data_IF_901230403379
#
_entry.id   IF_901230403379
#
_cell.length_a   1.000
_cell.length_b   1.000
_cell.length_c   1.000
_cell.angle_alpha   90.00
_cell.angle_beta   90.00
_cell.angle_gamma   90.00
#
_symmetry.space_group_name_H-M   'P 1'
#
loop_
_entity.id
_entity.type
_entity.pdbx_description
1 polymer ?
#
# COMPACT_ATOMS: atom_id res chain seq x y z
N UNK A 1 18.52 35.91 8.23
CA UNK A 1 17.66 34.92 7.81
C UNK A 1 16.24 35.25 8.69
N UNK A 2 15.66 35.23 8.17
CA UNK A 2 13.42 35.42 8.62
C UNK A 2 13.22 34.00 8.47
N UNK A 3 12.26 33.78 9.80
CA UNK A 3 11.63 32.75 10.60
C UNK A 3 10.99 31.74 8.98
N UNK A 4 11.15 32.44 8.35
CA UNK A 4 10.18 31.66 6.98
C UNK A 4 11.70 30.57 6.42
N UNK A 5 12.66 30.61 7.07
CA UNK A 5 13.30 29.26 6.49
C UNK A 5 13.39 28.45 7.45
N UNK A 6 12.31 27.97 8.70
CA UNK A 6 12.51 27.00 9.29
C UNK A 6 11.04 26.47 8.91
N UNK A 7 10.37 26.41 7.74
CA UNK A 7 9.49 25.68 7.41
C UNK A 7 8.84 24.44 6.55
N UNK A 8 10.22 23.09 6.48
CA UNK A 8 10.19 21.88 6.61
C UNK A 8 10.52 20.94 7.79
N UNK A 9 9.57 21.42 8.86
CA UNK A 9 9.41 20.45 9.55
C UNK A 9 9.07 19.27 8.96
N UNK A 10 9.72 18.36 8.59
CA UNK A 10 9.29 17.09 8.38
C UNK A 10 8.05 16.50 9.26
N UNK A 11 6.57 16.45 8.53
CA UNK A 11 5.78 16.13 8.87
C UNK A 11 5.67 14.53 9.75
N UNK A 12 5.32 14.40 10.35
CA UNK A 12 5.55 12.92 11.03
C UNK A 12 5.19 11.70 10.19
N UNK A 13 5.41 11.31 8.40
CA UNK A 13 4.79 10.58 7.85
C UNK A 13 4.32 9.25 9.02
N UNK A 14 2.68 9.38 8.54
CA UNK A 14 2.08 8.31 9.49
C UNK A 14 1.85 7.04 9.16
N UNK A 15 3.21 6.26 8.78
CA UNK A 15 3.16 5.04 8.06
C UNK A 15 2.17 3.74 8.50
N UNK A 16 1.25 3.36 7.80
CA UNK A 16 -0.07 2.82 8.20
C UNK A 16 0.56 1.38 7.25
N UNK A 17 -0.10 0.19 8.01
CA UNK A 17 0.15 -1.37 7.59
C UNK A 17 -1.09 -1.56 6.81
N UNK A 18 -1.04 -2.28 5.61
CA UNK A 18 -1.73 -2.97 5.07
C UNK A 18 -1.77 -4.11 5.31
N UNK A 19 -2.05 -5.23 5.76
CA UNK A 19 -1.79 -6.91 5.30
C UNK A 19 -2.37 -7.67 4.58
N UNK A 20 -1.72 -7.79 3.10
CA UNK A 20 -2.28 -8.33 2.13
C UNK A 20 -2.11 -9.72 1.99
N UNK A 21 -2.86 -10.79 1.24
CA UNK A 21 -2.69 -11.47 0.91
C UNK A 21 -2.80 -11.89 -0.85
N UNK A 22 -1.61 -12.15 -1.83
CA UNK A 22 -1.93 -12.05 -3.20
C UNK A 22 -1.98 -13.59 -3.42
N UNK A 23 -2.73 -13.80 -4.45
CA UNK A 23 -2.84 -15.23 -4.89
C UNK A 23 -2.60 -15.14 -6.65
N UNK A 24 -1.90 -15.68 -6.98
CA UNK A 24 -1.80 -16.26 -8.94
C UNK A 24 -2.38 -16.99 -8.76
N UNK A 25 -3.79 -16.51 -9.90
CA UNK A 25 -4.89 -17.40 -10.21
C UNK A 25 -4.45 -18.04 -11.29
N UNK A 26 -3.67 -17.31 -12.45
CA UNK A 26 -3.75 -17.33 -14.06
C UNK A 26 -2.32 -17.21 -14.58
N UNK A 27 -1.83 -18.03 -15.69
CA UNK A 27 -0.96 -18.03 -16.02
C UNK A 27 0.35 -18.52 -15.14
N UNK A 28 1.19 -18.51 -15.68
CA UNK A 28 2.55 -19.66 -15.11
C UNK A 28 3.48 -18.84 -14.05
N UNK A 29 3.42 -17.30 -14.10
CA UNK A 29 3.82 -16.63 -13.03
C UNK A 29 2.98 -15.09 -13.05
N UNK A 30 2.83 -14.66 -11.93
CA UNK A 30 2.47 -13.42 -11.86
C UNK A 30 2.96 -12.65 -10.47
N UNK A 31 3.68 -11.26 -11.23
CA UNK A 31 4.06 -10.53 -10.46
C UNK A 31 3.04 -9.51 -9.62
N UNK A 32 3.25 -9.12 -8.19
CA UNK A 32 2.68 -8.00 -7.33
C UNK A 32 3.86 -7.36 -6.99
N UNK A 33 3.70 -5.96 -6.94
CA UNK A 33 4.48 -5.18 -7.00
C UNK A 33 4.28 -3.71 -6.13
N UNK A 34 3.60 -3.87 -5.12
CA UNK A 34 2.79 -2.61 -4.38
C UNK A 34 3.10 -1.65 -4.70
N UNK A 35 4.18 -0.79 -4.79
CA UNK A 35 5.17 0.44 -4.91
C UNK A 35 4.18 0.74 -5.93
N UNK A 36 3.88 1.84 -6.29
CA UNK A 36 3.73 3.01 -7.01
C UNK A 36 1.98 2.50 -7.19
N UNK A 37 1.29 1.22 -6.96
CA UNK A 37 -0.20 0.94 -7.76
C UNK A 37 -1.39 1.31 -6.37
N UNK A 38 -0.52 1.97 -5.23
CA UNK A 38 -1.74 2.09 -4.53
C UNK A 38 -1.88 4.06 -3.85
N UNK A 39 -2.78 4.58 -4.51
CA UNK A 39 -2.94 6.16 -4.45
C UNK A 39 -3.87 6.16 -3.07
N UNK A 40 -4.21 7.26 -2.96
CA UNK A 40 -4.49 7.79 -1.66
C UNK A 40 -5.86 8.86 -1.85
N UNK A 41 -6.86 9.46 -1.82
CA UNK A 41 -7.46 10.76 -2.08
C UNK A 41 -8.51 10.88 -0.84
N UNK A 42 -8.96 12.19 -0.62
CA UNK A 42 -10.05 12.30 -0.04
C UNK A 42 -10.77 13.65 -0.05
N UNK A 43 -11.41 13.84 0.47
CA UNK A 43 -12.80 15.44 0.15
C UNK A 43 -11.76 16.72 -0.17
N UNK A 44 -11.01 16.52 0.27
CA UNK A 44 -10.13 17.84 0.60
C UNK A 44 -8.75 17.78 -0.46
N UNK A 45 -8.38 16.77 -1.06
CA UNK A 45 -6.96 16.31 -1.40
C UNK A 45 -7.25 15.14 -2.68
N UNK A 46 -6.93 16.00 -3.87
CA UNK A 46 -6.52 15.28 -4.69
C UNK A 46 -5.89 14.26 -4.62
N UNK A 47 -6.02 12.70 -5.54
CA UNK A 47 -5.21 11.60 -5.64
C UNK A 47 -3.65 11.57 -5.81
N UNK A 48 -3.36 11.17 -4.47
CA UNK A 48 -1.34 10.61 -4.34
C UNK A 48 -1.18 9.56 -4.39
N UNK A 49 0.36 9.22 -4.73
CA UNK A 49 0.92 8.12 -4.43
C UNK A 49 1.06 7.96 -2.46
N UNK A 50 0.42 6.58 -1.97
CA UNK A 50 0.61 6.65 -0.92
C UNK A 50 1.01 5.02 -0.49
N UNK A 51 2.11 4.46 -1.20
CA UNK A 51 2.67 3.59 -1.91
C UNK A 51 3.79 3.82 -1.20
N UNK A 52 4.55 2.76 -0.38
CA UNK A 52 6.08 2.87 -0.16
C UNK A 52 7.13 1.31 -0.21
N UNK A 53 8.15 2.33 -0.64
CA UNK A 53 9.35 0.96 -0.61
C UNK A 53 9.51 0.57 1.23
N UNK A 54 9.18 1.34 2.31
CA UNK A 54 9.19 0.61 3.19
C UNK A 54 8.78 -0.40 3.51
N UNK A 55 9.27 -1.63 4.77
CA UNK A 55 8.17 -2.68 5.02
C UNK A 55 8.40 -2.04 6.21
N UNK A 56 7.12 -2.18 7.53
CA UNK A 56 7.10 -1.72 8.70
C UNK A 56 7.52 -3.32 9.58
N UNK A 57 7.00 -3.79 9.05
CA UNK A 57 7.68 -5.49 9.62
C UNK A 57 8.53 -6.30 8.79
N UNK A 58 9.46 -6.26 9.50
CA UNK A 58 11.02 -7.42 9.25
C UNK A 58 10.55 -8.31 8.57
N UNK A 59 10.45 -9.08 7.25
CA UNK A 59 10.38 -10.32 7.01
C UNK A 59 9.13 -10.62 6.36
N UNK A 60 8.20 -9.72 6.08
CA UNK A 60 6.64 -10.03 5.11
C UNK A 60 6.68 -9.11 3.93
N UNK A 61 7.21 -9.42 3.05
CA UNK A 61 7.31 -9.25 1.46
C UNK A 61 5.83 -9.58 1.02
N UNK A 62 4.46 -8.94 0.48
CA UNK A 62 4.16 -9.29 -0.60
C UNK A 62 4.18 -9.25 -1.72
N UNK A 63 5.65 -8.10 -2.15
CA UNK A 63 5.82 -7.91 -3.19
C UNK A 63 6.49 -9.33 -3.94
N UNK A 64 6.36 -10.20 -4.57
CA UNK A 64 7.28 -11.06 -5.36
C UNK A 64 6.10 -11.58 -6.69
N UNK A 65 7.13 -12.49 -7.33
CA UNK A 65 6.65 -13.13 -8.38
C UNK A 65 6.49 -14.68 -7.48
N UNK A 66 4.87 -14.70 -7.87
CA UNK A 66 4.38 -16.09 -7.63
C UNK A 66 3.91 -16.98 -8.73
N UNK A 67 3.69 -18.08 -8.83
CA UNK A 67 3.53 -19.55 -9.51
C UNK A 67 2.04 -19.97 -9.26
N UNK A 68 1.66 -19.66 -10.38
CA UNK A 68 0.11 -20.68 -10.66
C UNK A 68 -0.77 -21.43 -9.42
N UNK A 69 -1.23 -20.69 -8.81
CA UNK A 69 -1.77 -21.31 -7.60
C UNK A 69 -1.55 -20.68 -6.08
N UNK A 70 0.29 -20.42 -6.36
CA UNK A 70 0.93 -19.69 -5.15
C UNK A 70 -0.14 -18.71 -4.39
N UNK A 71 0.37 -18.64 -3.28
CA UNK A 71 -0.54 -17.32 -2.50
C UNK A 71 0.38 -17.15 -1.47
N UNK A 72 0.69 -15.51 -0.98
CA UNK A 72 1.75 -15.01 0.21
C UNK A 72 1.04 -14.05 0.83
N UNK A 73 1.33 -13.94 1.80
CA UNK A 73 0.44 -13.19 2.92
C UNK A 73 1.77 -12.01 3.15
N UNK A 74 1.70 -10.57 3.24
CA UNK A 74 2.88 -9.69 3.62
C UNK A 74 1.86 -8.21 3.89
N UNK A 75 3.35 -7.44 4.01
CA UNK A 75 2.65 -6.15 4.55
C UNK A 75 2.88 -5.21 3.26
N UNK A 76 2.23 -4.15 3.06
CA UNK A 76 2.34 -2.62 2.69
C UNK A 76 2.32 -1.86 3.82
N UNK A 77 3.66 -0.84 3.56
CA UNK A 77 3.36 0.32 4.07
C UNK A 77 2.85 1.77 3.51
N UNK A 78 1.38 2.06 3.78
CA UNK A 78 1.43 3.11 2.98
C UNK A 78 1.73 4.46 3.43
N UNK A 79 2.05 5.40 3.70
CA UNK A 79 2.25 6.89 3.85
C UNK A 79 1.43 7.81 3.45
N UNK A 80 0.20 7.69 4.70
CA UNK A 80 -0.85 8.73 4.35
C UNK A 80 -0.66 9.98 5.06
N UNK A 81 -1.31 11.13 4.35
CA UNK A 81 -0.98 12.71 5.09
C UNK A 81 -1.90 12.36 6.14
N UNK A 82 -2.67 12.06 5.84
CA UNK A 82 -3.49 12.00 7.47
C UNK A 82 -4.72 10.52 7.39
N UNK A 83 -5.40 10.90 8.64
CA UNK A 83 -6.73 9.67 8.75
C UNK A 83 -7.70 9.92 8.11
N UNK A 84 -8.60 8.80 7.58
CA UNK A 84 -9.81 9.05 6.69
C UNK A 84 -9.13 8.56 5.35
N UNK A 85 -10.02 9.26 4.12
CA UNK A 85 -10.02 8.97 2.88
C UNK A 85 -10.19 7.61 2.86
N UNK A 86 -9.46 7.87 1.15
CA UNK A 86 -9.81 5.80 0.49
C UNK A 86 -8.27 5.81 -0.29
N UNK A 87 -7.95 4.48 -0.23
CA UNK A 87 -6.80 3.92 -0.68
C UNK A 87 -7.46 3.43 -2.25
N UNK A 88 -7.00 3.35 -3.37
CA UNK A 88 -7.18 2.80 -4.35
C UNK A 88 -5.92 2.39 -4.77
N UNK A 89 -6.36 1.05 -5.17
CA UNK A 89 -5.29 -0.06 -6.14
C UNK A 89 -5.32 -0.23 -7.28
N UNK A 90 -4.41 0.02 -8.30
CA UNK A 90 -4.51 0.39 -9.87
C UNK A 90 -3.84 -0.61 -10.42
N UNK A 91 -3.74 -1.17 -11.69
CA UNK A 91 -2.93 -1.68 -12.74
C UNK A 91 -2.31 -3.20 -11.98
N UNK A 92 -3.01 -3.73 -11.20
CA UNK A 92 -3.29 -5.27 -10.78
C UNK A 92 -3.52 -6.47 -11.92
N UNK A 93 -4.67 -5.98 -12.85
CA UNK A 93 -5.34 -6.73 -13.95
C UNK A 93 -6.43 -6.95 -13.09
N UNK A 94 -7.11 -7.85 -13.31
CA UNK A 94 -8.72 -8.80 -13.21
C UNK A 94 -8.23 -9.17 -11.91
N UNK A 95 -8.24 -8.38 -10.81
CA UNK A 95 -8.00 -8.86 -9.35
C UNK A 95 -8.96 -8.85 -8.11
N UNK A 96 -9.23 -9.91 -7.57
CA UNK A 96 -10.65 -10.24 -6.65
C UNK A 96 -9.34 -9.27 -4.78
N UNK A 97 -10.46 -8.64 -4.33
CA UNK A 97 -10.15 -8.63 -2.96
C UNK A 97 -10.94 -8.86 -2.45
N UNK A 98 -10.28 -9.76 -1.28
CA UNK A 98 -11.48 -10.21 -0.36
C UNK A 98 -10.87 -9.87 1.14
N UNK A 99 -11.72 -9.44 2.02
CA UNK A 99 -11.42 -8.71 3.74
C UNK A 99 -12.26 -9.96 4.71
N UNK A 100 -11.32 -10.37 5.39
CA UNK A 100 -11.84 -10.95 6.53
C UNK A 100 -11.97 -10.02 7.61
N UNK A 101 -13.00 -9.92 8.36
CA UNK A 101 -13.18 -8.64 9.40
C UNK A 101 -13.54 -9.78 10.61
N UNK A 102 -12.94 -9.46 11.43
CA UNK A 102 -13.43 -10.47 12.91
C UNK A 102 -14.87 -9.64 13.17
N UNK A 103 -15.49 -10.91 13.85
CA UNK A 103 -16.85 -10.68 13.97
C UNK A 103 -16.92 -9.54 15.58
N UNK A 104 -17.63 -8.40 15.75
CA UNK A 104 -17.82 -7.60 16.41
C UNK A 104 -18.97 -8.27 18.26
#
# INVERSE_FOLDING_TARGET
>A
MTQADIGTANKPKRVRVLILTVKNIDGEYGGFHSYGLMKWEDAKTAEQDASTLKTTVAGQVVDATYRLGQSGTGDVALDLPRMGGRVNLYDVGAASISFELPAH
#
